data_IF_975952311164
#
_entry.id   IF_975952311164
#
_cell.length_a   1.000
_cell.length_b   1.000
_cell.length_c   1.000
_cell.angle_alpha   90.00
_cell.angle_beta   90.00
_cell.angle_gamma   90.00
#
_symmetry.space_group_name_H-M   'P 1'
#
loop_
_entity.id
_entity.type
_entity.pdbx_description
1 polymer ?
#
# COMPACT_ATOMS: atom_id res chain seq x y z
N UNK A 1 -0.94 18.89 5.13
CA UNK A 1 -1.61 17.69 5.99
C UNK A 1 -1.89 16.19 4.63
N UNK A 2 -0.77 15.01 5.45
CA UNK A 2 -0.73 13.59 4.36
C UNK A 2 -3.04 13.35 3.85
N UNK A 3 -3.24 13.38 2.57
CA UNK A 3 -4.44 13.29 2.30
C UNK A 3 -5.40 11.49 3.24
N UNK A 4 -6.43 12.14 3.68
CA UNK A 4 -7.42 10.96 4.65
C UNK A 4 -7.12 9.95 3.65
N UNK A 5 -7.35 9.27 2.49
CA UNK A 5 -6.51 8.19 2.14
C UNK A 5 -5.28 7.15 2.20
N UNK A 6 -4.04 8.06 2.80
CA UNK A 6 -2.95 7.82 3.06
C UNK A 6 -2.95 7.57 3.97
N UNK A 7 -3.61 7.50 5.07
CA UNK A 7 -3.48 7.23 6.54
C UNK A 7 -4.79 5.91 6.91
N UNK A 8 -5.78 6.21 6.33
CA UNK A 8 -6.49 4.75 5.65
C UNK A 8 -5.57 4.21 5.22
N UNK A 9 -4.88 3.71 4.13
CA UNK A 9 -3.83 2.75 3.63
C UNK A 9 -2.62 2.09 4.44
N UNK A 10 -1.81 3.03 5.27
CA UNK A 10 -1.12 2.74 6.25
C UNK A 10 -2.14 2.34 7.11
N UNK A 11 -2.69 2.75 7.54
CA UNK A 11 -4.14 1.86 8.96
C UNK A 11 -3.59 0.60 8.55
N UNK A 12 -4.49 -0.03 7.14
CA UNK A 12 -4.43 -1.33 6.56
C UNK A 12 -3.78 -2.08 6.13
N UNK A 13 -2.14 -1.34 5.62
CA UNK A 13 -0.85 -2.05 5.65
C UNK A 13 -0.38 -2.18 7.31
N UNK A 14 -0.66 -1.67 8.54
CA UNK A 14 -0.30 -2.16 9.61
C UNK A 14 -1.41 -3.23 9.89
N UNK A 15 -2.55 -3.29 10.22
CA UNK A 15 -3.71 -4.33 10.16
C UNK A 15 -2.97 -5.70 9.51
N UNK A 16 -2.21 -5.93 8.15
CA UNK A 16 -2.93 -7.18 7.27
C UNK A 16 -0.75 -7.35 7.33
N UNK A 17 -0.17 -6.52 8.36
CA UNK A 17 1.83 -6.55 8.88
C UNK A 17 2.38 -6.66 7.28
N UNK A 18 1.97 -5.80 6.90
CA UNK A 18 2.19 -5.50 5.30
C UNK A 18 3.38 -4.56 5.23
N UNK A 19 4.73 -4.24 4.66
CA UNK A 19 5.81 -3.65 5.22
C UNK A 19 5.08 -2.75 3.30
N UNK A 20 5.87 -1.48 3.56
CA UNK A 20 6.21 -0.27 2.30
C UNK A 20 6.55 -0.99 1.54
N UNK A 21 7.96 -1.63 1.95
CA UNK A 21 8.48 -2.42 0.95
C UNK A 21 7.99 -3.48 0.29
N UNK A 22 6.89 -3.97 1.00
CA UNK A 22 6.46 -5.05 -0.12
C UNK A 22 5.45 -4.39 -0.89
N UNK A 23 4.40 -3.12 -0.95
CA UNK A 23 3.74 -2.33 -1.40
C UNK A 23 4.44 -2.04 -3.07
N UNK A 24 5.73 -1.63 -2.31
CA UNK A 24 6.65 -0.64 -3.41
C UNK A 24 7.24 -1.42 -4.54
N UNK A 25 7.17 -3.35 -4.44
CA UNK A 25 7.26 -4.50 -4.97
C UNK A 25 6.37 -4.22 -5.89
N UNK A 26 4.80 -4.63 -5.19
CA UNK A 26 3.62 -4.61 -6.32
C UNK A 26 3.69 -3.76 -6.99
N UNK A 27 3.74 -2.21 -6.65
CA UNK A 27 3.23 -0.96 -7.69
C UNK A 27 4.32 -0.75 -8.51
N UNK A 28 5.68 -1.77 -8.35
CA UNK A 28 6.58 -1.39 -9.30
C UNK A 28 7.63 0.06 -9.14
N UNK A 29 7.41 0.81 -8.01
CA UNK A 29 8.19 1.52 -7.42
C UNK A 29 9.16 1.30 -6.09
N UNK A 30 9.66 2.40 -6.48
CA UNK A 30 10.91 2.27 -5.61
C UNK A 30 10.14 2.79 -3.71
N UNK A 31 10.93 2.18 -2.65
CA UNK A 31 10.03 2.30 -1.42
C UNK A 31 10.50 3.83 -1.23
N UNK A 32 11.06 4.76 -1.44
CA UNK A 32 11.28 6.14 -1.51
C UNK A 32 10.33 7.25 -2.11
N UNK A 33 9.63 6.27 -3.69
CA UNK A 33 8.46 7.17 -3.88
C UNK A 33 7.48 6.64 -2.90
N UNK A 34 7.20 5.42 -2.86
CA UNK A 34 6.22 4.78 -1.73
C UNK A 34 6.07 5.77 -0.71
N UNK A 35 7.49 5.79 0.06
CA UNK A 35 7.09 6.97 1.21
C UNK A 35 6.98 7.90 0.72
N UNK A 36 7.14 9.15 -0.32
CA UNK A 36 6.95 10.64 -0.68
C UNK A 36 5.36 10.34 -0.29
N UNK A 37 4.74 9.45 -1.17
CA UNK A 37 3.30 9.47 -1.87
C UNK A 37 2.33 9.40 -0.45
N UNK A 38 2.91 8.20 0.27
CA UNK A 38 2.53 8.23 1.90
C UNK A 38 2.40 9.63 2.65
N UNK A 39 3.57 10.34 2.75
CA UNK A 39 3.76 11.77 3.70
C UNK A 39 3.13 12.55 2.98
N UNK A 40 2.70 12.39 1.75
CA UNK A 40 1.98 13.75 1.13
C UNK A 40 3.15 14.71 0.31
N UNK A 41 3.95 14.18 0.14
CA UNK A 41 5.29 15.25 -0.60
C UNK A 41 4.59 14.91 -2.22
N UNK A 42 4.27 14.00 -2.66
CA UNK A 42 3.93 13.44 -4.08
C UNK A 42 1.83 12.83 -4.12
N UNK A 43 1.81 13.66 -4.97
CA UNK A 43 0.28 13.05 -4.90
C UNK A 43 -0.19 12.98 -6.55
N UNK A 44 0.27 12.16 -7.55
CA UNK A 44 0.44 11.68 -8.63
C UNK A 44 -1.37 11.20 -9.02
N UNK A 45 -1.77 11.54 -10.66
CA UNK A 45 -3.45 11.76 -10.37
C UNK A 45 -3.59 10.11 -10.05
N UNK A 46 -4.84 9.41 -9.72
CA UNK A 46 -5.15 7.70 -9.49
C UNK A 46 -4.64 7.58 -8.28
N UNK A 47 -3.19 7.81 -7.50
CA UNK A 47 -2.33 7.11 -6.31
C UNK A 47 -3.77 6.81 -5.44
N UNK A 48 -4.38 7.09 -5.38
CA UNK A 48 -5.26 6.42 -4.22
C UNK A 48 -5.67 5.44 -4.53
N UNK A 49 -6.28 4.98 -6.20
CA UNK A 49 -6.85 4.04 -6.71
C UNK A 49 -6.04 2.75 -6.75
N UNK A 50 -4.90 3.14 -6.80
CA UNK A 50 -3.55 2.36 -7.49
C UNK A 50 -2.92 1.97 -6.56
N UNK A 51 -2.91 2.37 -5.27
CA UNK A 51 -2.52 1.86 -4.11
C UNK A 51 -2.92 1.26 -3.04
N UNK A 52 -4.23 1.47 -3.40
CA UNK A 52 -5.32 0.79 -2.62
C UNK A 52 -5.47 -0.65 -3.46
N UNK A 53 -5.31 -0.41 -4.56
CA UNK A 53 -5.71 -1.68 -5.33
C UNK A 53 -4.63 -2.61 -4.83
N UNK A 54 -3.04 -2.29 -5.32
CA UNK A 54 -2.05 -3.06 -4.80
C UNK A 54 -1.73 -3.68 -3.23
N UNK A 55 -2.79 -2.84 -2.66
CA UNK A 55 -3.03 -3.15 -1.35
C UNK A 55 -3.69 -4.42 -1.06
N UNK A 56 -4.78 -4.15 -1.82
CA UNK A 56 -6.28 -4.95 -1.70
C UNK A 56 -5.60 -6.85 -2.35
N UNK A 57 -4.73 -6.62 -3.33
CA UNK A 57 -4.57 -7.90 -4.08
C UNK A 57 -2.84 -8.43 -3.27
N UNK A 58 -2.10 -7.51 -2.54
CA UNK A 58 -1.09 -8.12 -1.31
C UNK A 58 -1.68 -8.87 -0.06
N UNK A 59 -2.95 -7.93 -0.10
CA UNK A 59 -4.21 -8.69 1.48
C UNK A 59 -4.88 -10.54 0.87
N UNK A 60 -5.36 -10.06 -0.36
CA UNK A 60 -5.57 -11.26 -0.86
C UNK A 60 -4.60 -12.66 -1.26
N UNK A 61 -3.61 -12.01 -1.42
CA UNK A 61 -2.57 -13.04 -1.33
C UNK A 61 -2.16 -13.98 -0.20
N UNK A 62 -1.68 -12.80 0.47
CA UNK A 62 -1.51 -12.95 1.91
C UNK A 62 -2.39 -14.42 2.70
N UNK A 63 -3.86 -13.85 2.28
CA UNK A 63 -4.94 -14.93 2.86
C UNK A 63 -4.95 -15.93 2.09
N UNK A 64 -4.56 -15.89 0.76
CA UNK A 64 -4.38 -17.71 -0.04
C UNK A 64 -3.58 -18.26 0.43
N UNK A 65 -2.27 -17.20 1.03
CA UNK A 65 -1.29 -18.04 1.75
C UNK A 65 -1.36 -18.94 3.02
N UNK A 66 -2.08 -18.15 3.87
CA UNK A 66 -1.87 -18.48 5.10
C UNK A 66 -3.66 -19.57 5.45
N UNK A 67 -4.35 -20.05 4.31
CA UNK A 67 -5.50 -20.93 4.51
C UNK A 67 -5.58 -22.07 3.80
N UNK A 68 -4.45 -22.29 3.74
CA UNK A 68 -3.89 -23.79 2.82
C UNK A 68 -3.57 -24.60 3.66
N UNK A 69 -4.54 -25.43 4.32
CA UNK A 69 -4.31 -26.46 5.43
C UNK A 69 -5.32 -27.49 5.57
#
# INVERSE_FOLDING_TARGET
MPADWTARLIAKLHMNRISKKRLAEQLGYTPEYVSMVLNGHRSPNGAENEFSKALDELVQQKSKANGGT
#
